data_IF_526722156949
#
_entry.id   IF_526722156949
#
_cell.length_a   1.000
_cell.length_b   1.000
_cell.length_c   1.000
_cell.angle_alpha   90.00
_cell.angle_beta   90.00
_cell.angle_gamma   90.00
#
_symmetry.space_group_name_H-M   'P 1'
#
loop_
_entity.id
_entity.type
_entity.pdbx_description
1 polymer ?
#
# COMPACT_ATOMS: atom_id res chain seq x y z
N UNK A 1 -22.24 -25.72 -38.44
CA UNK A 1 -20.56 -25.27 -38.29
C UNK A 1 -20.45 -24.03 -37.41
N UNK A 2 -19.34 -24.54 -36.17
CA UNK A 2 -19.42 -23.75 -34.92
C UNK A 2 -19.48 -22.40 -34.92
N UNK A 3 -19.97 -21.85 -34.20
CA UNK A 3 -20.01 -20.49 -33.67
C UNK A 3 -18.96 -20.64 -32.29
N UNK A 4 -17.34 -20.01 -32.78
CA UNK A 4 -16.36 -20.64 -31.43
C UNK A 4 -17.20 -18.79 -30.75
N UNK A 5 -17.17 -19.11 -29.69
CA UNK A 5 -17.92 -18.32 -28.35
C UNK A 5 -16.52 -18.05 -27.74
N UNK A 6 -16.10 -16.86 -28.11
CA UNK A 6 -14.94 -16.47 -27.66
C UNK A 6 -15.92 -15.93 -25.92
N UNK A 7 -14.63 -16.91 -25.35
CA UNK A 7 -15.34 -16.32 -23.67
C UNK A 7 -14.77 -15.57 -23.37
N UNK A 8 -15.55 -14.57 -23.69
CA UNK A 8 -15.22 -13.37 -22.78
C UNK A 8 -15.29 -13.14 -21.46
N UNK A 9 -14.30 -13.59 -20.68
CA UNK A 9 -14.62 -13.98 -19.37
C UNK A 9 -14.00 -12.22 -18.72
N UNK A 10 -15.41 -12.17 -17.96
CA UNK A 10 -15.82 -10.63 -17.80
C UNK A 10 -14.62 -10.11 -16.55
N UNK A 11 -13.72 -9.22 -16.48
CA UNK A 11 -13.06 -8.95 -15.35
C UNK A 11 -14.08 -9.18 -14.16
N UNK A 12 -13.09 -10.41 -13.29
CA UNK A 12 -13.79 -10.64 -11.66
C UNK A 12 -12.93 -9.40 -11.05
N UNK A 13 -14.30 -8.82 -10.70
CA UNK A 13 -14.82 -7.30 -9.75
C UNK A 13 -13.37 -6.53 -9.85
N UNK A 14 -13.22 -5.36 -9.95
CA UNK A 14 -12.15 -4.16 -10.46
C UNK A 14 -12.21 -3.72 -8.80
N UNK A 15 -11.14 -3.76 -7.70
CA UNK A 15 -11.00 -2.89 -6.97
C UNK A 15 -10.55 -1.74 -6.97
N UNK A 16 -10.51 -0.58 -6.91
CA UNK A 16 -10.34 0.79 -6.74
C UNK A 16 -9.72 1.05 -5.40
N UNK A 17 -8.38 1.68 -5.10
CA UNK A 17 -8.14 1.99 -4.12
C UNK A 17 -7.66 3.77 -4.58
N UNK A 18 -8.07 4.89 -3.83
CA UNK A 18 -8.07 6.08 -3.82
C UNK A 18 -6.82 6.51 -2.67
N UNK A 19 -5.75 7.29 -3.49
CA UNK A 19 -4.98 8.07 -2.64
C UNK A 19 -4.26 6.52 -1.92
N UNK A 20 -3.60 5.93 -2.74
CA UNK A 20 -2.41 4.73 -2.64
C UNK A 20 -1.42 5.69 -2.59
N UNK A 21 -0.34 5.55 -1.70
CA UNK A 21 1.37 5.48 -1.93
C UNK A 21 2.04 4.29 -2.07
N UNK A 22 2.15 4.07 -3.35
CA UNK A 22 3.12 2.74 -3.72
C UNK A 22 4.59 2.48 -3.28
N UNK A 23 5.25 3.35 -2.61
CA UNK A 23 6.34 3.39 -2.26
C UNK A 23 6.84 2.76 -1.45
N UNK A 24 8.16 2.38 -0.67
CA UNK A 24 8.57 1.99 0.50
C UNK A 24 8.91 3.28 1.36
N UNK A 25 9.17 2.48 2.97
CA UNK A 25 9.66 3.98 3.55
C UNK A 25 11.06 4.19 3.02
N UNK A 26 11.43 3.37 2.67
CA UNK A 26 12.96 3.75 2.32
C UNK A 26 13.47 4.38 1.28
N UNK A 27 12.12 4.49 -0.16
CA UNK A 27 11.78 5.49 -1.00
C UNK A 27 11.38 6.63 -1.00
N UNK A 28 10.30 6.85 0.20
CA UNK A 28 9.80 8.46 1.01
C UNK A 28 11.18 9.14 1.88
N UNK A 29 12.18 8.09 2.32
CA UNK A 29 13.19 8.88 2.98
C UNK A 29 14.09 9.49 2.29
N UNK A 30 14.24 8.71 0.61
CA UNK A 30 15.20 9.56 -0.26
C UNK A 30 14.71 10.69 -0.37
N UNK A 31 13.34 10.80 -0.89
CA UNK A 31 12.47 12.21 -0.96
C UNK A 31 12.78 13.55 0.14
N UNK A 32 12.33 12.81 1.23
CA UNK A 32 12.35 13.60 2.05
C UNK A 32 13.82 14.25 2.69
N UNK A 33 15.28 13.35 2.46
CA UNK A 33 16.14 13.90 3.18
C UNK A 33 16.93 15.55 2.54
N UNK A 34 16.46 15.33 0.67
CA UNK A 34 17.25 16.67 -0.15
C UNK A 34 16.00 17.82 0.15
N UNK A 35 14.89 17.54 0.70
CA UNK A 35 14.06 18.57 1.14
C UNK A 35 14.35 19.27 2.34
N UNK A 36 15.10 18.26 3.04
CA UNK A 36 15.25 18.47 4.52
C UNK A 36 16.51 19.37 4.44
N UNK A 37 17.70 19.30 3.77
CA UNK A 37 19.25 19.95 3.31
C UNK A 37 18.71 21.57 2.67
N UNK A 38 17.46 21.53 1.69
CA UNK A 38 16.86 22.67 0.98
C UNK A 38 16.46 23.89 2.42
N UNK A 39 15.73 23.06 2.96
CA UNK A 39 15.14 24.00 4.28
C UNK A 39 16.62 24.11 5.03
N UNK A 40 17.34 23.52 5.60
CA UNK A 40 18.54 23.85 5.79
C UNK A 40 19.31 24.94 5.62
N UNK A 41 19.55 25.21 4.13
CA UNK A 41 20.72 25.74 3.38
C UNK A 41 19.47 27.58 3.63
N UNK A 42 18.15 27.51 3.37
CA UNK A 42 17.41 28.58 3.61
C UNK A 42 17.48 28.78 4.95
N UNK A 43 17.65 27.85 5.98
CA UNK A 43 17.76 28.57 7.57
C UNK A 43 19.28 29.31 7.26
N UNK A 44 19.95 28.84 7.29
CA UNK A 44 21.84 29.29 6.89
C UNK A 44 21.56 30.47 6.60
N UNK A 45 21.32 30.38 5.28
CA UNK A 45 21.10 32.10 4.27
C UNK A 45 20.02 33.10 5.13
N UNK A 46 18.92 32.83 5.72
CA UNK A 46 18.14 33.60 5.91
C UNK A 46 18.66 34.30 7.78
N UNK A 47 19.06 33.13 8.36
CA UNK A 47 18.80 33.80 10.22
C UNK A 47 20.91 33.34 10.53
N UNK A 48 21.95 32.73 9.45
CA UNK A 48 22.89 32.64 9.69
C UNK A 48 23.25 31.37 10.38
N UNK A 49 24.10 31.33 10.70
CA UNK A 49 24.87 30.03 10.72
C UNK A 49 24.13 29.37 12.98
N UNK A 50 23.67 30.60 12.97
CA UNK A 50 23.52 30.46 14.51
C UNK A 50 22.46 29.75 15.40
N UNK A 51 22.38 28.78 15.92
CA UNK A 51 20.86 28.19 16.31
C UNK A 51 19.68 29.00 16.92
N UNK A 52 18.57 29.01 16.39
CA UNK A 52 17.14 29.71 17.27
C UNK A 52 16.23 29.14 17.00
N UNK A 53 16.05 28.66 18.24
CA UNK A 53 14.46 27.83 18.26
C UNK A 53 13.67 28.23 17.32
N UNK A 54 12.86 29.35 17.85
CA UNK A 54 12.04 29.91 17.03
C UNK A 54 11.84 29.61 15.57
N UNK A 55 13.01 30.16 14.57
CA UNK A 55 13.12 30.05 13.57
C UNK A 55 13.24 28.33 13.44
N UNK A 56 13.83 27.65 14.10
CA UNK A 56 14.02 26.03 13.93
C UNK A 56 12.95 25.26 13.73
N UNK A 57 11.90 26.10 14.79
CA UNK A 57 10.69 25.78 15.06
C UNK A 57 9.44 25.40 14.01
N UNK A 58 9.73 26.76 13.64
CA UNK A 58 8.90 27.30 11.95
C UNK A 58 9.13 26.28 11.07
N UNK A 59 10.49 26.16 10.81
CA UNK A 59 11.32 25.65 9.69
C UNK A 59 10.52 24.11 9.53
N UNK A 60 10.62 23.46 10.87
CA UNK A 60 10.26 22.01 10.85
C UNK A 60 8.39 21.92 10.76
N UNK A 61 8.15 23.34 11.58
CA UNK A 61 6.42 22.93 10.49
C UNK A 61 5.91 23.02 9.15
N UNK A 62 7.20 24.00 8.89
CA UNK A 62 7.21 24.18 7.44
C UNK A 62 7.43 22.60 6.32
N UNK A 63 8.70 21.93 6.51
CA UNK A 63 9.12 21.10 6.06
C UNK A 63 8.12 20.30 6.23
N UNK A 64 7.69 19.24 7.57
CA UNK A 64 6.36 18.60 7.81
C UNK A 64 5.12 18.67 7.05
N UNK A 65 5.03 20.05 6.61
CA UNK A 65 3.64 20.42 5.79
C UNK A 65 4.21 20.35 4.60
N UNK A 66 5.42 20.20 3.75
CA UNK A 66 5.74 19.83 2.28
C UNK A 66 5.89 18.57 2.23
N UNK A 67 6.28 18.02 3.32
CA UNK A 67 6.55 16.76 3.21
C UNK A 67 5.07 16.01 3.01
N UNK A 68 4.30 16.26 3.67
CA UNK A 68 3.03 15.71 3.82
C UNK A 68 2.22 16.23 2.27
N UNK A 69 2.29 17.53 2.08
CA UNK A 69 1.69 18.01 0.54
C UNK A 69 2.70 16.95 -0.47
N UNK A 70 3.57 16.60 -0.46
CA UNK A 70 4.32 16.07 -1.64
C UNK A 70 3.81 14.54 -1.43
N UNK A 71 3.79 13.79 -0.66
CA UNK A 71 3.42 12.24 -0.34
C UNK A 71 1.81 12.24 -0.54
N UNK A 72 1.21 13.17 -0.54
CA UNK A 72 -0.63 13.38 -0.66
C UNK A 72 -0.64 13.60 -2.45
N UNK A 73 0.77 14.76 -3.21
CA UNK A 73 0.57 14.84 -4.70
C UNK A 73 0.92 13.48 -5.42
N UNK A 74 2.38 13.05 -4.66
CA UNK A 74 2.50 11.45 -5.51
C UNK A 74 1.77 10.57 -4.95
N UNK A 75 0.16 10.54 -4.02
CA UNK A 75 -0.58 9.54 -4.23
C UNK A 75 -1.14 9.25 -5.17
N UNK A 76 -1.22 7.58 -5.79
CA UNK A 76 -2.25 7.56 -7.46
C UNK A 76 -3.07 6.87 -6.76
N UNK A 77 -4.71 6.71 -7.49
CA UNK A 77 -5.48 5.64 -7.73
C UNK A 77 -4.65 4.27 -8.03
N UNK A 78 -5.10 3.22 -7.34
CA UNK A 78 -4.83 1.83 -7.94
C UNK A 78 -5.89 1.46 -7.98
N UNK A 79 -5.97 0.44 -9.25
CA UNK A 79 -7.09 -0.29 -9.46
C UNK A 79 -6.27 -1.50 -9.71
N UNK A 80 -6.81 -2.71 -8.68
CA UNK A 80 -6.65 -4.26 -8.62
C UNK A 80 -8.03 -4.67 -9.68
N UNK A 81 -6.97 -6.16 -10.07
CA UNK A 81 -8.05 -6.81 -10.45
C UNK A 81 -7.56 -8.38 -11.22
N UNK A 82 -8.19 -9.49 -10.80
CA UNK A 82 -7.52 -10.72 -11.38
C UNK A 82 -8.30 -11.47 -12.70
N UNK A 83 -7.83 -11.88 -13.31
CA UNK A 83 -8.30 -13.21 -13.93
C UNK A 83 -7.94 -14.23 -13.93
N UNK A 84 -7.97 -15.77 -15.03
CA UNK A 84 -7.85 -16.81 -14.56
C UNK A 84 -6.25 -17.30 -14.20
N UNK A 85 -4.96 -16.26 -14.71
CA UNK A 85 -3.39 -16.72 -14.51
C UNK A 85 -3.01 -15.07 -13.84
N UNK A 86 -3.47 -14.35 -14.08
CA UNK A 86 -3.06 -13.04 -13.35
C UNK A 86 -3.58 -11.78 -12.61
N UNK A 87 -2.79 -11.55 -11.86
CA UNK A 87 -3.33 -10.21 -11.16
C UNK A 87 -2.49 -9.09 -11.53
N UNK A 88 -3.46 -8.23 -12.39
CA UNK A 88 -3.15 -6.98 -12.77
C UNK A 88 -3.54 -5.76 -11.46
N UNK A 89 -2.45 -5.23 -11.66
CA UNK A 89 -2.16 -3.24 -11.54
C UNK A 89 -1.86 -2.74 -12.00
N UNK A 90 -3.07 -1.54 -11.78
CA UNK A 90 -3.09 -0.30 -12.21
C UNK A 90 -2.49 0.89 -11.28
N UNK A 91 -1.58 1.57 -11.71
CA UNK A 91 -1.18 2.95 -10.95
C UNK A 91 -1.24 4.21 -11.84
N UNK A 92 -2.52 4.64 -11.09
CA UNK A 92 -3.04 6.23 -11.98
C UNK A 92 -3.66 5.83 -13.68
N UNK A 93 -2.87 6.14 -14.55
CA UNK A 93 -3.17 6.14 -15.75
C UNK A 93 -2.05 5.51 -16.59
N UNK A 94 -1.34 4.91 -15.96
CA UNK A 94 -0.27 4.06 -16.32
C UNK A 94 -0.90 2.38 -17.03
N UNK A 95 -0.18 2.39 -17.97
CA UNK A 95 -0.55 0.55 -18.15
C UNK A 95 -0.77 -0.22 -17.55
N UNK A 96 -1.94 -0.77 -17.16
CA UNK A 96 -2.07 -2.40 -16.26
C UNK A 96 -0.49 -3.24 -16.23
N UNK A 97 -0.01 -3.48 -15.36
CA UNK A 97 0.73 -4.70 -14.71
C UNK A 97 0.17 -5.65 -14.81
N UNK A 98 0.58 -6.93 -15.17
CA UNK A 98 0.23 -8.57 -14.77
C UNK A 98 1.26 -8.93 -14.13
N UNK A 99 0.65 -9.48 -12.80
CA UNK A 99 1.70 -10.88 -12.40
C UNK A 99 1.36 -11.87 -12.13
N UNK A 100 1.70 -12.53 -12.70
CA UNK A 100 1.28 -13.97 -12.76
C UNK A 100 1.02 -14.56 -11.43
N UNK A 101 -0.07 -14.54 -11.07
CA UNK A 101 -0.88 -15.69 -9.86
C UNK A 101 0.32 -16.26 -8.91
N UNK A 102 0.81 -17.43 -10.14
CA UNK A 102 1.85 -18.46 -9.25
C UNK A 102 2.95 -18.20 -9.10
N UNK A 103 3.29 -16.40 -9.17
CA UNK A 103 4.99 -15.89 -8.83
C UNK A 103 4.26 -14.93 -7.64
N UNK A 104 3.06 -15.04 -7.21
CA UNK A 104 3.04 -14.51 -5.78
C UNK A 104 3.42 -15.52 -4.92
N UNK A 105 3.83 -15.21 -3.69
CA UNK A 105 4.23 -16.34 -2.46
C UNK A 105 3.36 -15.30 -1.57
N UNK A 106 2.94 -14.99 -1.47
CA UNK A 106 1.97 -14.16 -0.26
C UNK A 106 2.29 -12.69 -0.35
N UNK A 107 0.84 -12.31 0.78
CA UNK A 107 1.12 -11.57 1.18
C UNK A 107 0.36 -10.29 2.74
N UNK A 108 1.15 -9.62 2.78
CA UNK A 108 0.56 -8.74 4.22
C UNK A 108 -0.44 -8.32 3.92
N UNK A 109 -1.76 -7.89 4.86
CA UNK A 109 -2.74 -7.13 4.76
C UNK A 109 -3.23 -7.29 6.24
N UNK A 110 -3.88 -6.03 6.56
CA UNK A 110 -4.82 -5.61 7.93
C UNK A 110 -5.83 -7.10 7.83
N UNK A 111 -6.56 -7.44 8.71
CA UNK A 111 -7.83 -8.54 8.80
C UNK A 111 -8.85 -7.61 9.22
N UNK A 112 -8.93 -6.94 8.13
CA UNK A 112 -10.50 -6.15 7.87
C UNK A 112 -11.50 -6.56 8.22
N UNK A 113 -11.78 -7.97 8.56
CA UNK A 113 -13.23 -8.62 9.05
C UNK A 113 -13.06 -8.52 10.61
N UNK A 114 -11.94 -8.02 11.37
CA UNK A 114 -11.73 -8.09 12.52
C UNK A 114 -13.17 -7.09 12.94
N UNK A 115 -13.66 -8.17 13.84
CA UNK A 115 -14.60 -6.91 15.20
C UNK A 115 -14.25 -6.35 16.55
N UNK A 116 -13.33 -6.38 16.64
CA UNK A 116 -12.36 -6.07 17.62
C UNK A 116 -12.18 -4.52 17.45
N UNK A 117 -13.02 -3.61 17.96
CA UNK A 117 -12.65 -1.79 17.73
C UNK A 117 -10.99 -1.62 18.01
N UNK A 118 -10.24 -1.92 18.84
CA UNK A 118 -9.08 -2.06 18.81
C UNK A 118 -8.27 -1.80 17.43
N UNK A 119 -8.34 -2.84 16.67
CA UNK A 119 -7.87 -3.47 15.65
C UNK A 119 -8.43 -3.43 14.36
N UNK A 120 -10.11 -2.83 14.45
CA UNK A 120 -10.56 -2.42 13.03
C UNK A 120 -9.66 -0.80 12.62
N UNK A 121 -9.58 -1.17 11.36
CA UNK A 121 -9.24 0.17 10.43
C UNK A 121 -9.60 -0.27 8.82
N UNK A 122 -9.67 0.86 8.52
CA UNK A 122 -9.60 1.30 6.77
C UNK A 122 -9.10 1.58 6.35
N UNK A 123 -7.57 1.74 6.81
CA UNK A 123 -6.23 2.00 6.17
C UNK A 123 -5.68 1.00 5.83
N UNK A 124 -5.31 1.15 4.09
CA UNK A 124 -4.81 0.37 3.00
C UNK A 124 -3.78 0.08 3.57
N UNK A 125 -3.08 -1.31 3.85
CA UNK A 125 -1.68 -1.59 4.14
C UNK A 125 -1.63 -2.97 3.32
N UNK A 126 -1.55 -3.33 1.87
CA UNK A 126 -1.38 -4.41 1.25
C UNK A 126 -0.07 -4.83 1.01
N UNK A 127 0.98 -5.44 1.23
CA UNK A 127 2.13 -5.76 0.33
C UNK A 127 2.42 -7.18 0.12
N UNK A 128 2.44 -7.36 -1.43
CA UNK A 128 2.59 -8.29 -2.32
C UNK A 128 3.73 -8.80 -2.35
N UNK A 129 4.42 -10.20 -1.89
CA UNK A 129 5.37 -10.59 -2.17
C UNK A 129 5.54 -11.45 -3.84
N UNK A 130 6.81 -11.24 -4.41
CA UNK A 130 7.10 -11.84 -5.56
C UNK A 130 7.91 -12.88 -5.70
N UNK A 131 7.92 -14.09 -6.10
CA UNK A 131 8.77 -15.12 -6.01
C UNK A 131 10.83 -14.46 -6.64
N UNK A 132 10.81 -13.22 -7.02
CA UNK A 132 11.88 -12.46 -7.58
C UNK A 132 12.33 -11.73 -6.55
N UNK A 133 11.71 -11.96 -5.76
CA UNK A 133 12.06 -10.90 -4.12
C UNK A 133 11.90 -9.33 -4.33
N UNK A 134 10.86 -8.64 -5.98
CA UNK A 134 9.78 -7.91 -6.12
C UNK A 134 8.83 -7.84 -5.02
N UNK A 135 8.47 -6.45 -4.63
CA UNK A 135 7.34 -6.27 -3.61
C UNK A 135 6.63 -5.76 -4.35
N UNK A 136 4.95 -5.65 -4.25
CA UNK A 136 4.20 -4.63 -4.95
C UNK A 136 3.30 -3.48 -3.55
N UNK A 137 3.63 -2.60 -2.98
CA UNK A 137 3.15 -2.49 -1.81
C UNK A 137 2.36 -1.00 -2.12
N UNK A 138 1.05 -1.51 -1.25
CA UNK A 138 0.23 -0.32 -1.30
C UNK A 138 -0.32 -0.10 0.08
N UNK A 139 0.10 1.12 0.01
CA UNK A 139 0.02 2.20 1.85
C UNK A 139 -1.23 2.94 1.36
N UNK A 140 -2.15 3.48 2.27
CA UNK A 140 -2.77 4.83 2.46
C UNK A 140 -1.41 6.03 2.93
N UNK A 141 -2.17 6.90 1.90
CA UNK A 141 -1.92 8.12 1.73
C UNK A 141 -2.65 8.96 3.20
N UNK A 142 -3.49 8.79 3.73
CA UNK A 142 -4.19 9.62 4.75
C UNK A 142 -3.73 8.89 5.81
N UNK A 143 -3.33 10.37 6.69
CA UNK A 143 -3.06 9.81 8.19
C UNK A 143 -4.66 9.74 9.20
N UNK A 144 -5.44 10.28 8.35
CA UNK A 144 -6.53 10.01 9.50
C UNK A 144 -6.80 8.73 10.09
N UNK A 145 -7.25 8.61 11.55
CA UNK A 145 -7.71 7.58 12.26
C UNK A 145 -8.95 7.47 12.06
N UNK A 146 -10.01 7.82 11.53
CA UNK A 146 -11.38 7.51 11.42
C UNK A 146 -11.46 6.54 10.44
N UNK A 147 -12.11 5.46 11.31
CA UNK A 147 -12.84 4.37 10.41
C UNK A 147 -13.68 4.84 9.49
N UNK A 148 -13.42 4.53 7.75
CA UNK A 148 -14.12 4.75 6.79
C UNK A 148 -15.13 3.53 6.78
N UNK A 149 -16.46 3.38 7.10
CA UNK A 149 -17.15 1.69 6.67
C UNK A 149 -17.17 1.22 5.33
N UNK A 150 -17.49 2.59 4.19
CA UNK A 150 -17.22 1.99 2.98
C UNK A 150 -16.16 1.82 2.13
N UNK A 151 -14.98 2.16 2.74
CA UNK A 151 -13.22 1.82 2.09
C UNK A 151 -13.25 0.10 3.00
N UNK A 152 -13.59 0.24 4.47
CA UNK A 152 -13.88 -1.00 5.05
C UNK A 152 -14.35 -2.21 4.22
N UNK A 153 -15.37 -2.02 3.58
CA UNK A 153 -16.34 -3.36 3.09
C UNK A 153 -15.38 -3.08 1.73
N UNK A 154 -14.66 -2.64 1.28
CA UNK A 154 -14.09 -2.46 0.00
C UNK A 154 -12.81 -3.50 -0.01
N UNK A 155 -12.23 -3.00 1.25
CA UNK A 155 -11.17 -3.78 2.13
C UNK A 155 -11.43 -5.06 2.00
N UNK A 156 -12.42 -5.59 2.57
CA UNK A 156 -12.53 -6.64 3.22
C UNK A 156 -13.14 -7.43 2.10
N UNK A 157 -13.86 -7.10 1.35
CA UNK A 157 -14.33 -7.58 -0.64
C UNK A 157 -12.74 -8.07 -1.16
N UNK A 158 -11.94 -6.96 -1.20
CA UNK A 158 -10.80 -7.04 -1.89
C UNK A 158 -9.69 -8.48 -1.20
N UNK A 159 -10.08 -8.36 0.25
CA UNK A 159 -9.21 -9.42 1.43
C UNK A 159 -9.85 -10.96 0.62
N UNK A 160 -10.80 -11.37 0.63
CA UNK A 160 -11.79 -11.79 0.43
C UNK A 160 -11.62 -12.37 -0.95
N UNK A 161 -11.75 -11.76 -1.81
CA UNK A 161 -11.31 -11.81 -3.24
C UNK A 161 -9.81 -12.46 -3.39
N UNK A 162 -8.60 -11.58 -3.15
CA UNK A 162 -7.24 -12.11 -2.92
C UNK A 162 -7.23 -13.40 -2.23
N UNK A 163 -7.32 -14.02 -1.27
CA UNK A 163 -7.52 -14.90 -0.98
C UNK A 163 -8.03 -16.51 -1.08
N UNK A 164 -9.48 -15.86 -2.08
CA UNK A 164 -9.81 -17.01 -2.84
C UNK A 164 -9.23 -17.50 -4.60
N UNK A 165 -8.92 -16.11 -5.15
CA UNK A 165 -7.97 -15.91 -6.15
C UNK A 165 -6.48 -16.22 -6.37
N UNK A 166 -6.02 -16.21 -5.27
CA UNK A 166 -4.65 -17.14 -5.15
C UNK A 166 -4.37 -18.38 -4.51
N UNK A 167 -5.64 -18.76 -4.02
CA UNK A 167 -5.68 -19.96 -2.78
C UNK A 167 -4.77 -19.34 -1.56
N UNK A 168 -4.72 -18.51 -1.03
CA UNK A 168 -4.30 -17.89 0.12
C UNK A 168 -5.12 -18.57 1.51
N UNK A 169 -4.56 -18.76 2.56
CA UNK A 169 -5.24 -18.54 3.97
C UNK A 169 -4.81 -17.57 4.73
N UNK A 170 -4.97 -16.85 5.82
CA UNK A 170 -4.25 -16.40 6.77
C UNK A 170 -3.75 -17.44 7.36
N UNK A 171 -2.36 -16.73 7.42
CA UNK A 171 -0.95 -17.91 8.46
C UNK A 171 -1.05 -17.00 9.31
N UNK A 172 -1.27 -17.22 10.90
CA UNK A 172 -1.16 -16.61 12.31
C UNK A 172 0.59 -16.50 12.26
N UNK A 173 1.24 -15.56 12.35
CA UNK A 173 2.04 -14.53 12.86
C UNK A 173 3.31 -15.44 12.33
N UNK A 174 3.75 -14.80 11.13
CA UNK A 174 5.12 -15.35 10.90
C UNK A 174 6.62 -14.79 11.73
N UNK A 175 6.12 -13.41 12.18
CA UNK A 175 7.14 -12.77 12.52
C UNK A 175 6.57 -11.23 13.68
N UNK A 176 7.19 -11.29 14.77
CA UNK A 176 6.82 -10.68 15.95
C UNK A 176 6.99 -9.12 15.63
N UNK A 177 7.42 -8.46 14.85
CA UNK A 177 7.92 -7.23 14.37
C UNK A 177 7.07 -6.51 13.89
N UNK A 178 5.58 -7.44 12.81
CA UNK A 178 4.53 -6.46 12.55
C UNK A 178 3.35 -5.90 13.24
N UNK A 179 3.06 -4.52 13.39
CA UNK A 179 1.77 -4.59 13.99
C UNK A 179 0.68 -4.96 14.55
N UNK A 180 0.35 -4.83 15.42
CA UNK A 180 -1.09 -5.59 15.70
C UNK A 180 -1.81 -5.59 14.79
N UNK A 181 -2.61 -6.53 14.38
CA UNK A 181 -3.58 -6.95 13.67
C UNK A 181 -3.69 -6.84 11.71
N UNK A 182 -2.21 -6.91 11.80
CA UNK A 182 -1.35 -7.28 10.54
C UNK A 182 -0.77 -8.71 10.45
N UNK A 183 -1.86 -9.45 9.22
CA UNK A 183 -1.59 -11.08 8.68
C UNK A 183 -0.66 -11.29 7.83
N UNK A 184 -0.12 -12.15 7.30
CA UNK A 184 0.86 -13.08 6.50
C UNK A 184 -0.70 -13.79 5.75
N UNK A 185 -1.01 -13.53 4.38
CA UNK A 185 -1.75 -14.87 3.79
C UNK A 185 -0.39 -15.39 2.62
N UNK A 186 -1.02 -16.84 2.51
CA UNK A 186 -0.26 -17.48 2.00
C UNK A 186 -0.51 -19.02 1.46
N UNK A 187 -0.25 -19.41 0.98
CA UNK A 187 -0.39 -21.39 0.71
C UNK A 187 -0.15 -21.99 1.40
N UNK A 188 -0.62 -22.68 2.28
CA UNK A 188 -0.71 -23.48 3.78
C UNK A 188 0.57 -24.40 3.52
N UNK A 189 0.67 -24.79 2.46
CA UNK A 189 1.47 -25.99 1.90
C UNK A 189 3.22 -25.26 1.66
N UNK A 190 3.38 -24.11 1.60
CA UNK A 190 4.70 -23.14 1.65
C UNK A 190 5.25 -22.79 2.64
N UNK A 191 4.80 -23.21 3.84
CA UNK A 191 4.75 -22.83 5.24
C UNK A 191 5.68 -24.20 5.73
N UNK A 192 5.90 -25.32 5.33
CA UNK A 192 7.02 -26.19 5.54
C UNK A 192 8.27 -25.76 4.74
N UNK A 193 9.44 -24.74 5.53
CA UNK A 193 10.65 -24.88 5.84
C UNK A 193 11.21 -23.68 6.22
#
# INVERSE_FOLDING_TARGET
MSKASIIQTQPTRIFSFERVYPYSAFQVLWMCVPILLVFVLIYVYVVGAGFHLGPVSLLFLLYFGTVAGLVRIFSKQVQIWFDASCMYVQLGQALPQCYAKADIVGFYSYDYATQAPALKSSKICIHFYLRNGQKIMLNDSDYRRSVDESSQIILKKFLQTAQRELNFLSVRQRYKHYADGVYWYSDASRDID
#
